data_IF_255407859278
#
_entry.id   IF_255407859278
#
_cell.length_a   1.000
_cell.length_b   1.000
_cell.length_c   1.000
_cell.angle_alpha   90.00
_cell.angle_beta   90.00
_cell.angle_gamma   90.00
#
_symmetry.space_group_name_H-M   'P 1'
#
loop_
_entity.id
_entity.type
_entity.pdbx_description
1 polymer ?
#
# COMPACT_ATOMS: atom_id res chain seq x y z
N UNK A 1 -33.28 -19.02 -38.57
CA UNK A 1 -33.63 -19.08 -37.17
C UNK A 1 -32.23 -20.22 -36.50
N UNK A 2 -31.26 -19.48 -35.42
CA UNK A 2 -30.77 -19.50 -34.24
C UNK A 2 -29.47 -18.82 -34.02
N UNK A 3 -29.95 -18.36 -32.54
CA UNK A 3 -28.74 -17.56 -31.91
C UNK A 3 -27.43 -17.88 -31.47
N UNK A 4 -27.12 -17.91 -31.20
CA UNK A 4 -25.46 -18.42 -30.54
C UNK A 4 -24.91 -17.12 -29.72
N UNK A 5 -25.36 -17.39 -28.23
CA UNK A 5 -24.88 -16.85 -27.41
C UNK A 5 -23.38 -17.01 -26.91
N UNK A 6 -23.01 -16.40 -26.84
CA UNK A 6 -21.23 -16.57 -26.72
C UNK A 6 -20.14 -15.26 -25.77
N UNK A 7 -21.42 -15.59 -24.45
CA UNK A 7 -20.66 -14.99 -22.77
C UNK A 7 -19.73 -13.53 -23.20
N UNK A 8 -19.92 -12.54 -23.41
CA UNK A 8 -19.87 -11.47 -22.69
C UNK A 8 -20.13 -11.01 -21.62
N UNK A 9 -19.16 -11.48 -20.05
CA UNK A 9 -19.77 -10.82 -18.92
C UNK A 9 -18.96 -11.17 -17.58
N UNK A 10 -17.77 -11.60 -17.85
CA UNK A 10 -16.83 -11.83 -16.55
C UNK A 10 -15.23 -11.31 -16.68
N UNK A 11 -15.39 -10.90 -17.45
CA UNK A 11 -13.91 -10.00 -17.65
C UNK A 11 -13.97 -8.25 -16.91
N UNK A 12 -14.89 -7.33 -16.98
CA UNK A 12 -14.69 -6.12 -16.41
C UNK A 12 -15.67 -6.35 -14.75
N UNK A 13 -16.01 -7.16 -14.41
CA UNK A 13 -16.25 -7.19 -12.79
C UNK A 13 -15.09 -7.31 -11.82
N UNK A 14 -14.29 -8.36 -12.60
CA UNK A 14 -13.00 -8.62 -11.65
C UNK A 14 -11.66 -7.69 -11.87
N UNK A 15 -11.59 -7.10 -13.23
CA UNK A 15 -10.83 -6.27 -13.12
C UNK A 15 -11.07 -4.87 -11.83
N UNK A 16 -12.49 -4.74 -12.23
CA UNK A 16 -12.94 -3.41 -11.69
C UNK A 16 -12.70 -4.09 -9.71
N UNK A 17 -12.98 -4.88 -9.82
CA UNK A 17 -12.33 -5.71 -8.28
C UNK A 17 -11.42 -5.04 -7.67
N UNK A 18 -10.78 -6.04 -8.67
CA UNK A 18 -9.24 -6.07 -8.68
C UNK A 18 -8.55 -4.56 -7.81
N UNK A 19 -9.15 -3.65 -9.04
CA UNK A 19 -8.63 -1.97 -9.13
C UNK A 19 -9.21 -1.47 -7.68
N UNK A 20 -10.52 -1.81 -7.04
CA UNK A 20 -10.96 -1.59 -5.93
C UNK A 20 -10.39 -2.06 -4.66
N UNK A 21 -9.74 -3.07 -4.50
CA UNK A 21 -8.88 -3.44 -3.66
C UNK A 21 -7.78 -2.88 -3.61
N UNK A 22 -7.15 -2.84 -4.73
CA UNK A 22 -5.92 -1.74 -5.06
C UNK A 22 -6.09 -0.23 -4.26
N UNK A 23 -7.50 0.31 -4.82
CA UNK A 23 -7.90 1.87 -3.94
C UNK A 23 -7.94 1.43 -2.35
N UNK A 24 -8.42 0.26 -1.79
CA UNK A 24 -8.40 0.22 -0.41
C UNK A 24 -7.00 0.38 -0.07
N UNK A 25 -5.58 -0.79 -0.51
CA UNK A 25 -4.34 -0.78 -0.17
C UNK A 25 -3.70 0.77 -0.56
N UNK A 26 -4.30 2.01 -1.50
CA UNK A 26 -3.66 2.79 -1.52
C UNK A 26 -4.17 3.76 -0.83
N UNK A 27 -4.97 3.79 -0.34
CA UNK A 27 -5.96 4.81 0.76
C UNK A 27 -5.39 4.54 2.42
N UNK A 28 -5.18 3.18 2.63
CA UNK A 28 -4.43 2.50 3.74
C UNK A 28 -3.03 3.39 3.54
N UNK A 29 -1.78 3.08 2.28
CA UNK A 29 -0.92 3.94 2.89
C UNK A 29 -0.81 4.95 2.75
N UNK A 30 -1.69 6.19 2.50
CA UNK A 30 -1.85 7.22 2.22
C UNK A 30 -1.70 7.85 4.02
N UNK A 31 -2.64 6.87 5.19
CA UNK A 31 -3.15 7.33 5.98
C UNK A 31 -1.98 6.68 6.76
N UNK A 32 -0.76 5.52 6.26
CA UNK A 32 0.38 5.68 6.99
C UNK A 32 1.07 6.54 6.72
N UNK A 33 0.88 7.23 5.65
CA UNK A 33 2.29 8.80 5.07
C UNK A 33 1.89 9.68 5.90
N UNK A 34 0.77 9.76 6.26
CA UNK A 34 0.11 11.06 7.19
C UNK A 34 0.71 10.53 8.56
N UNK A 35 0.77 9.43 9.11
CA UNK A 35 1.16 9.27 10.32
C UNK A 35 2.65 9.04 10.74
N UNK A 36 3.39 8.47 9.67
CA UNK A 36 4.75 8.87 9.24
C UNK A 36 4.99 10.26 9.65
N UNK A 37 4.24 11.06 8.99
CA UNK A 37 5.12 12.45 9.46
C UNK A 37 4.68 13.25 10.33
N UNK A 38 3.03 12.89 11.05
CA UNK A 38 3.25 13.33 12.62
C UNK A 38 3.77 12.47 13.64
N UNK A 39 4.85 10.88 13.62
CA UNK A 39 5.47 10.47 14.13
C UNK A 39 6.66 11.39 13.77
N UNK A 40 7.17 11.66 13.35
CA UNK A 40 8.05 12.23 12.55
C UNK A 40 8.40 14.03 13.43
N UNK A 41 6.89 14.88 13.56
CA UNK A 41 6.69 15.80 13.99
C UNK A 41 6.98 15.75 15.72
N UNK A 42 6.66 14.40 16.12
CA UNK A 42 7.18 14.32 17.81
C UNK A 42 8.34 14.13 18.15
N UNK A 43 8.87 13.13 17.16
CA UNK A 43 10.29 12.08 17.69
C UNK A 43 11.29 12.34 16.28
N UNK A 44 11.19 13.12 15.68
CA UNK A 44 12.48 13.37 14.93
C UNK A 44 12.96 12.25 13.70
N UNK A 45 12.16 11.16 13.78
CA UNK A 45 12.58 10.08 12.83
C UNK A 45 11.32 9.90 12.31
N UNK A 46 11.44 8.70 11.33
CA UNK A 46 10.10 8.47 10.70
C UNK A 46 10.04 6.76 11.37
N UNK A 47 8.73 6.28 11.85
CA UNK A 47 7.99 4.77 12.75
C UNK A 47 8.94 3.43 11.52
N UNK A 48 9.55 2.80 12.07
CA UNK A 48 9.88 1.59 11.78
C UNK A 48 8.94 0.60 11.93
N UNK A 49 7.79 0.70 12.49
CA UNK A 49 6.81 -0.57 12.47
C UNK A 49 5.83 0.22 12.73
N UNK A 50 4.58 -0.77 12.42
CA UNK A 50 3.46 0.10 12.47
C UNK A 50 2.82 0.41 14.37
N UNK A 51 3.65 -0.90 15.09
CA UNK A 51 3.26 -0.34 16.68
C UNK A 51 3.65 0.81 17.07
N UNK A 52 4.29 1.66 16.34
CA UNK A 52 4.72 2.95 16.45
C UNK A 52 4.44 3.93 16.24
N UNK A 53 3.60 3.55 15.12
CA UNK A 53 2.50 4.75 14.57
C UNK A 53 0.57 4.47 15.40
N UNK A 54 0.67 3.24 15.83
CA UNK A 54 -0.24 3.07 16.87
C UNK A 54 -0.11 3.51 18.32
N UNK A 55 0.93 3.76 18.74
CA UNK A 55 1.16 4.39 19.68
C UNK A 55 0.62 6.32 19.41
N UNK A 56 0.36 6.74 18.60
CA UNK A 56 0.11 7.90 18.34
C UNK A 56 -1.31 8.50 18.58
N UNK A 57 -1.60 9.70 19.22
CA UNK A 57 -2.49 9.58 19.71
C UNK A 57 -3.92 10.75 18.18
N UNK A 58 -5.07 10.70 17.52
CA UNK A 58 -5.55 9.32 17.70
C UNK A 58 -4.54 8.21 16.59
N UNK A 59 -4.63 6.75 17.51
CA UNK A 59 -3.69 6.11 16.24
C UNK A 59 -4.53 5.76 15.37
N UNK A 60 -3.23 5.22 14.78
CA UNK A 60 -3.74 4.68 13.42
C UNK A 60 -4.63 3.55 13.33
N UNK A 61 -5.53 3.29 12.59
CA UNK A 61 -6.43 2.06 11.99
C UNK A 61 -5.40 0.82 11.64
N UNK A 62 -6.06 -0.48 12.04
CA UNK A 62 -5.33 -1.38 11.62
C UNK A 62 -5.39 -1.51 9.99
N UNK A 63 -4.66 -2.29 9.20
CA UNK A 63 -4.97 -2.41 8.26
C UNK A 63 -5.97 -3.51 7.46
N UNK A 64 -6.94 -3.07 6.46
CA UNK A 64 -8.24 -3.93 6.25
C UNK A 64 -7.91 -5.21 6.26
N UNK A 65 -8.60 -5.88 6.87
CA UNK A 65 -8.63 -7.65 6.96
C UNK A 65 -9.61 -7.95 5.77
N UNK A 66 -10.06 -7.38 5.12
CA UNK A 66 -11.06 -7.88 4.16
C UNK A 66 -11.15 -6.54 2.74
N UNK A 67 -10.58 -6.38 1.69
CA UNK A 67 -9.95 -8.19 1.41
C UNK A 67 -8.29 -7.42 2.37
N UNK A 68 -7.51 -8.70 2.83
CA UNK A 68 -6.19 -8.65 3.78
C UNK A 68 -5.50 -8.10 3.05
N UNK A 69 -4.24 -6.88 3.42
CA UNK A 69 -3.70 -5.73 3.01
C UNK A 69 -2.22 -6.64 4.40
N UNK A 70 -1.87 -6.63 3.16
CA UNK A 70 -0.29 -6.92 3.77
C UNK A 70 0.49 -5.65 3.69
N UNK A 71 1.49 -5.32 5.09
CA UNK A 71 1.78 -3.90 5.37
C UNK A 71 3.50 -4.39 5.60
N UNK A 72 4.23 -4.29 5.14
CA UNK A 72 5.48 -3.63 5.31
C UNK A 72 6.75 -2.83 5.55
N UNK A 73 7.37 -1.98 6.46
CA UNK A 73 7.73 -1.03 6.75
C UNK A 73 9.30 -2.02 5.83
N UNK A 74 9.87 -1.36 5.15
CA UNK A 74 11.14 -2.06 4.40
C UNK A 74 12.41 -1.03 4.73
N UNK A 75 12.31 0.12 5.23
CA UNK A 75 13.54 0.88 5.51
C UNK A 75 13.30 1.39 6.85
N UNK A 76 14.38 1.21 7.88
CA UNK A 76 14.50 1.92 8.63
C UNK A 76 15.53 2.04 8.96
N UNK A 77 16.17 3.74 8.65
CA UNK A 77 17.05 4.30 8.55
C UNK A 77 17.78 4.87 7.09
N UNK A 78 17.91 6.25 7.58
CA UNK A 78 18.27 7.42 6.61
C UNK A 78 18.22 8.58 7.56
N UNK A 79 18.64 8.42 8.50
CA UNK A 79 19.16 9.68 9.49
C UNK A 79 19.16 11.09 8.65
N UNK A 80 19.28 11.08 7.35
CA UNK A 80 19.78 12.40 6.65
C UNK A 80 19.53 12.80 5.32
N UNK A 81 18.00 12.08 4.85
CA UNK A 81 17.65 12.77 3.90
C UNK A 81 15.66 12.97 4.07
N UNK A 82 15.05 12.42 5.13
CA UNK A 82 13.98 12.56 5.19
C UNK A 82 13.02 11.79 4.62
N UNK A 83 13.72 9.77 4.19
CA UNK A 83 13.25 9.11 3.30
C UNK A 83 12.56 8.25 4.60
N UNK A 84 11.60 7.42 4.05
CA UNK A 84 11.18 6.41 4.55
C UNK A 84 10.35 5.09 3.36
N UNK A 85 10.30 3.88 3.54
CA UNK A 85 9.93 2.89 2.85
C UNK A 85 8.97 2.12 3.69
N UNK A 86 7.35 2.32 2.89
CA UNK A 86 6.68 1.40 3.64
C UNK A 86 5.92 0.72 2.38
N UNK A 87 5.95 -0.72 2.07
CA UNK A 87 5.12 -1.06 1.01
C UNK A 87 3.96 -2.10 1.41
N UNK A 88 2.84 -1.97 0.65
CA UNK A 88 1.35 -2.58 0.90
C UNK A 88 1.44 -2.99 -0.33
N UNK A 89 0.01 -4.14 -0.13
CA UNK A 89 -0.31 -5.20 -1.38
C UNK A 89 -1.45 -6.11 -0.85
N UNK A 90 -2.11 -7.14 -1.84
CA UNK A 90 -3.45 -7.40 -1.24
C UNK A 90 -3.48 -8.55 -2.28
N UNK A 91 -3.05 -9.72 -1.97
CA UNK A 91 -3.41 -10.99 -2.56
C UNK A 91 -4.33 -11.01 -3.75
N UNK A 92 -5.36 -10.46 -4.08
CA UNK A 92 -6.30 -9.89 -4.35
C UNK A 92 -6.59 -8.59 -5.26
N UNK A 93 -5.19 -7.86 -5.23
CA UNK A 93 -4.72 -6.57 -6.06
C UNK A 93 -4.58 -6.89 -7.30
N UNK A 94 -3.71 -5.55 -8.13
CA UNK A 94 -3.10 -5.64 -9.07
C UNK A 94 -1.42 -5.63 -8.39
N UNK A 95 -1.42 -5.04 -7.79
CA UNK A 95 -0.08 -4.39 -7.82
C UNK A 95 0.36 -4.23 -6.57
N UNK A 96 2.16 -4.33 -6.37
CA UNK A 96 1.96 -3.59 -4.73
C UNK A 96 2.39 -2.23 -4.70
N UNK A 97 1.93 -1.26 -4.05
CA UNK A 97 2.26 -0.16 -3.55
C UNK A 97 3.13 0.03 -2.53
N UNK A 98 4.02 1.44 -2.87
CA UNK A 98 4.92 1.98 -1.58
C UNK A 98 4.55 2.97 -1.27
N UNK A 99 4.37 3.56 -0.02
CA UNK A 99 4.53 5.48 0.51
C UNK A 99 5.65 5.53 0.78
N UNK A 100 6.53 6.46 0.22
CA UNK A 100 7.54 7.43 0.38
C UNK A 100 7.33 8.87 1.01
N UNK A 101 8.14 9.49 1.88
CA UNK A 101 8.11 10.98 1.76
C UNK A 101 7.42 11.75 0.87
N UNK A 102 7.31 11.47 -0.50
CA UNK A 102 6.98 12.12 -1.66
C UNK A 102 6.01 11.69 -2.00
N UNK A 103 5.03 10.27 -1.34
CA UNK A 103 3.50 9.90 -1.66
C UNK A 103 3.56 8.54 -1.90
N UNK A 104 2.24 8.23 -2.41
CA UNK A 104 2.31 6.95 -2.78
C UNK A 104 1.76 6.57 -4.15
N UNK A 105 2.41 5.51 -4.56
CA UNK A 105 3.16 4.69 -6.01
C UNK A 105 2.56 3.39 -6.23
N UNK A 106 2.66 3.28 -7.44
CA UNK A 106 2.64 1.42 -7.49
C UNK A 106 4.15 1.14 -7.35
N UNK A 107 4.28 0.10 -6.91
CA UNK A 107 6.13 -0.57 -6.92
C UNK A 107 6.34 -1.44 -7.49
N UNK A 108 5.54 -2.27 -8.09
CA UNK A 108 5.76 -3.34 -9.00
C UNK A 108 4.54 -3.34 -10.39
N UNK A 109 5.19 -4.16 -11.57
CA UNK A 109 4.35 -4.06 -12.67
C UNK A 109 3.68 -5.63 -12.66
N UNK A 110 3.46 -6.31 -11.20
CA UNK A 110 2.91 -7.88 -10.99
C UNK A 110 2.78 -7.66 -10.03
N UNK A 111 1.07 -8.71 -10.15
CA UNK A 111 0.42 -9.02 -9.07
C UNK A 111 0.92 -9.38 -7.04
N UNK A 112 0.56 -8.46 -6.56
CA UNK A 112 0.82 -8.68 -5.76
C UNK A 112 -0.15 -10.06 -4.23
N UNK A 113 0.50 -11.20 -5.49
CA UNK A 113 0.05 -12.00 -4.92
C UNK A 113 1.80 -13.21 -4.46
N UNK A 114 2.92 -12.51 -4.40
CA UNK A 114 4.41 -12.67 -4.36
C UNK A 114 4.82 -12.37 -3.01
N UNK A 115 5.84 -12.62 -2.68
CA UNK A 115 6.42 -12.00 -1.14
C UNK A 115 6.42 -9.99 -1.81
N UNK A 116 6.15 -9.65 -0.69
CA UNK A 116 6.34 -8.31 -0.46
C UNK A 116 7.49 -7.49 -0.66
N UNK A 117 7.41 -6.48 -1.48
CA UNK A 117 9.03 -5.90 -1.76
C UNK A 117 10.08 -5.66 -0.90
N UNK A 118 11.25 -6.22 -1.19
CA UNK A 118 12.51 -5.53 -0.01
C UNK A 118 12.90 -4.41 0.09
N UNK A 119 12.69 -3.30 -0.69
CA UNK A 119 13.18 -1.98 -0.77
C UNK A 119 11.80 -1.29 -1.90
N UNK A 120 11.61 0.41 -1.99
CA UNK A 120 11.20 1.21 -2.49
C UNK A 120 12.26 1.74 -3.74
N UNK A 121 11.26 2.16 -4.65
CA UNK A 121 12.19 2.86 -5.84
C UNK A 121 11.65 4.59 -5.58
N UNK A 122 12.74 4.94 -5.21
CA UNK A 122 12.54 6.20 -4.77
C UNK A 122 12.40 7.42 -6.82
N UNK A 123 12.78 7.28 -7.77
CA UNK A 123 12.83 7.70 -8.46
C UNK A 123 11.63 7.28 -9.51
N UNK A 124 10.47 7.03 -9.01
CA UNK A 124 9.22 7.12 -9.40
C UNK A 124 8.69 8.47 -8.95
N UNK A 125 9.29 9.87 -9.23
CA UNK A 125 8.40 11.00 -8.48
C UNK A 125 9.39 11.55 -9.56
#
# INVERSE_FOLDING_TARGET
>A
MAFVGKTAGGRPLEANRRSSNDTIVQSYLREVQKYQEMYYGFNRRYAQNLAQLKALVPPIEDPPTNPPVTVRFVTTGVDYNREYCVVAGTNVGQYWYQATSKGVRVRTDAPATGAAPTSCDFTLY
#
